data_IF_464875349678
#
_entry.id   IF_464875349678
#
_cell.length_a   1.000
_cell.length_b   1.000
_cell.length_c   1.000
_cell.angle_alpha   90.00
_cell.angle_beta   90.00
_cell.angle_gamma   90.00
#
_symmetry.space_group_name_H-M   'P 1'
#
loop_
_entity.id
_entity.type
_entity.pdbx_description
1 polymer ?
#
# COMPACT_ATOMS: atom_id res chain seq x y z
N UNK A 1 11.06 29.18 23.72
CA UNK A 1 9.56 28.82 22.98
C UNK A 1 9.87 29.09 21.22
N UNK A 2 10.25 28.35 20.28
CA UNK A 2 10.51 28.38 19.06
C UNK A 2 10.27 27.14 18.47
N UNK A 3 9.07 26.15 18.32
CA UNK A 3 9.19 24.74 17.79
C UNK A 3 9.55 25.27 16.22
N UNK A 4 10.45 25.11 15.64
CA UNK A 4 10.57 25.17 14.01
C UNK A 4 9.47 24.36 13.07
N UNK A 5 9.44 25.22 12.49
CA UNK A 5 8.11 25.23 11.47
C UNK A 5 8.79 24.09 10.21
N UNK A 6 9.05 23.00 10.63
CA UNK A 6 9.67 21.96 9.64
C UNK A 6 8.47 21.12 8.97
N UNK A 7 8.20 21.74 7.68
CA UNK A 7 7.17 21.24 6.55
C UNK A 7 7.80 20.00 6.38
N UNK A 8 7.33 18.85 6.94
CA UNK A 8 7.70 17.71 6.29
C UNK A 8 6.81 17.60 5.19
N UNK A 9 7.88 17.44 3.90
CA UNK A 9 7.61 16.85 3.01
C UNK A 9 5.52 15.89 2.66
N UNK A 10 4.41 16.53 2.43
CA UNK A 10 3.74 16.01 2.26
C UNK A 10 3.34 15.03 1.53
N UNK A 11 3.19 14.10 1.59
CA UNK A 11 3.06 12.64 0.63
C UNK A 11 1.38 12.72 -0.17
N UNK A 12 1.71 13.94 -0.75
CA UNK A 12 0.76 14.34 -1.96
C UNK A 12 0.05 13.62 -2.72
N UNK A 13 -1.04 12.82 -2.19
CA UNK A 13 -1.31 11.26 -3.28
C UNK A 13 -2.35 10.51 -3.44
N UNK A 14 -2.21 9.60 -4.05
CA UNK A 14 -3.65 8.59 -3.97
C UNK A 14 -2.88 7.47 -3.08
N UNK A 15 -3.16 6.88 -1.91
CA UNK A 15 -2.92 5.49 -1.51
C UNK A 15 -3.54 4.32 -2.15
N UNK A 16 -3.04 3.35 -2.98
CA UNK A 16 -3.80 2.27 -3.65
C UNK A 16 -3.43 0.85 -2.93
N UNK A 17 -4.19 0.27 -3.77
CA UNK A 17 -4.01 -1.19 -2.76
C UNK A 17 -3.11 -1.47 -4.12
N UNK A 18 -1.75 -2.83 -3.79
CA UNK A 18 -0.94 -3.22 -4.56
C UNK A 18 -1.30 -4.54 -4.74
N UNK A 19 -1.83 -5.08 -5.83
CA UNK A 19 -2.22 -6.57 -5.59
C UNK A 19 -1.59 -7.36 -7.09
N UNK A 20 -1.27 -8.23 -6.93
CA UNK A 20 -0.35 -8.75 -8.34
C UNK A 20 0.28 -8.64 -9.14
N UNK A 21 1.30 -7.16 -8.82
CA UNK A 21 1.76 -6.79 -9.36
C UNK A 21 1.94 -5.33 -10.29
N UNK A 22 0.11 -5.18 -9.51
CA UNK A 22 -0.45 -3.77 -9.96
C UNK A 22 -0.75 -2.48 -8.76
N UNK A 23 -1.11 -1.67 -8.90
CA UNK A 23 -1.65 -0.28 -8.45
C UNK A 23 -2.90 -0.40 -8.56
N UNK A 24 -3.94 -0.62 -7.84
CA UNK A 24 -5.35 -0.47 -8.06
C UNK A 24 -6.11 0.30 -7.01
N UNK A 25 -7.10 0.95 -7.23
CA UNK A 25 -8.46 1.68 -6.54
C UNK A 25 -9.11 0.34 -5.79
N UNK A 26 -9.44 0.35 -4.29
CA UNK A 26 -10.69 -0.47 -3.91
C UNK A 26 -11.47 -0.88 -5.08
N UNK A 27 -12.05 -1.92 -5.19
CA UNK A 27 -13.31 -2.34 -5.90
C UNK A 27 -14.34 -1.54 -5.90
N UNK A 28 -14.54 -1.40 -4.52
CA UNK A 28 -15.55 -0.55 -4.30
C UNK A 28 -15.67 0.89 -3.81
N UNK A 29 -14.35 1.27 -4.81
CA UNK A 29 -14.00 2.98 -4.76
C UNK A 29 -13.89 3.90 -3.46
N UNK A 30 -14.03 3.10 -2.07
CA UNK A 30 -14.21 3.77 -1.19
C UNK A 30 -12.73 4.50 -0.44
N UNK A 31 -12.87 5.45 -0.09
CA UNK A 31 -10.96 5.90 0.61
C UNK A 31 -11.42 6.84 1.74
N UNK A 32 -10.53 7.00 2.72
CA UNK A 32 -10.49 7.89 3.61
C UNK A 32 -9.50 8.83 3.70
N UNK A 33 -9.47 10.02 3.90
CA UNK A 33 -8.93 10.76 4.29
C UNK A 33 -7.13 10.28 5.11
N UNK A 34 -6.17 10.37 4.93
CA UNK A 34 -4.79 10.62 5.74
C UNK A 34 -4.54 12.03 5.96
N UNK A 35 -4.90 11.93 7.66
CA UNK A 35 -4.73 12.99 8.30
C UNK A 35 -3.67 12.97 9.03
N UNK A 36 -2.72 14.53 8.72
CA UNK A 36 -1.79 14.59 10.02
C UNK A 36 -1.68 14.99 11.25
N UNK A 37 -1.54 14.27 12.10
CA UNK A 37 -1.63 13.89 13.52
C UNK A 37 -1.28 15.46 14.35
N UNK A 38 0.12 16.11 13.38
CA UNK A 38 0.41 17.48 14.26
C UNK A 38 -0.25 18.62 13.92
N UNK A 39 -0.76 18.43 12.23
CA UNK A 39 -1.59 20.04 12.15
C UNK A 39 -2.95 19.29 11.87
N UNK A 40 -3.12 18.35 11.83
CA UNK A 40 -4.98 18.20 10.99
C UNK A 40 -5.44 18.33 9.67
N UNK A 41 -4.21 19.08 9.32
CA UNK A 41 -4.52 18.84 7.66
C UNK A 41 -4.32 17.27 7.00
N UNK A 42 -5.25 17.22 6.08
CA UNK A 42 -5.34 16.08 5.34
C UNK A 42 -3.87 15.88 4.20
N UNK A 43 -3.22 15.20 4.17
CA UNK A 43 -2.26 14.93 3.44
C UNK A 43 -2.03 13.52 2.16
N UNK A 44 -3.36 13.22 2.30
CA UNK A 44 -3.90 12.15 0.94
C UNK A 44 -4.94 11.34 1.30
N UNK A 45 -5.37 10.64 -0.03
CA UNK A 45 -6.27 9.72 0.84
C UNK A 45 -6.00 8.14 0.13
N UNK A 46 -6.79 7.58 1.35
CA UNK A 46 -6.27 5.79 1.31
C UNK A 46 -7.35 5.01 0.90
N UNK A 47 -7.22 4.71 -0.18
CA UNK A 47 -8.42 3.53 -0.68
C UNK A 47 -8.98 2.30 0.18
N UNK A 48 -9.80 2.28 0.26
CA UNK A 48 -10.43 0.87 1.36
C UNK A 48 -10.50 -0.50 0.23
N UNK A 49 -9.63 -1.68 0.89
CA UNK A 49 -9.76 -2.74 0.51
C UNK A 49 -11.07 -3.18 0.61
N UNK A 50 -11.70 -3.74 -0.25
CA UNK A 50 -12.75 -4.85 0.12
C UNK A 50 -12.52 -5.80 0.33
N UNK A 51 -13.65 -7.04 0.74
CA UNK A 51 -13.54 -8.51 0.71
C UNK A 51 -12.82 -8.94 -0.80
N UNK A 52 -13.56 -8.44 -1.31
CA UNK A 52 -13.12 -8.97 -3.03
C UNK A 52 -11.39 -8.25 -3.44
N UNK A 53 -11.10 -7.55 -2.80
CA UNK A 53 -9.83 -6.92 -3.10
C UNK A 53 -9.22 -8.02 -1.78
N UNK A 54 -9.18 -8.21 -0.79
CA UNK A 54 -8.23 -9.02 0.24
C UNK A 54 -8.49 -10.81 -0.72
N UNK A 55 -9.76 -11.12 -1.21
CA UNK A 55 -9.33 -12.00 -2.28
C UNK A 55 -9.00 -12.64 -2.77
N UNK A 56 -9.09 -11.15 -3.75
CA UNK A 56 -7.83 -11.35 -4.83
C UNK A 56 -5.83 -11.61 -4.63
N UNK A 57 -6.17 -10.30 -3.22
CA UNK A 57 -4.62 -10.36 -3.16
C UNK A 57 -4.09 -11.87 -2.78
N UNK A 58 -4.88 -12.38 -1.72
CA UNK A 58 -4.61 -13.88 -1.17
C UNK A 58 -4.40 -14.71 -2.38
N UNK A 59 -5.38 -14.76 -3.05
CA UNK A 59 -4.81 -15.44 -4.45
C UNK A 59 -3.71 -15.25 -4.98
N UNK A 60 -3.40 -14.53 -5.34
CA UNK A 60 -2.34 -13.60 -6.07
C UNK A 60 -1.22 -14.57 -5.35
N UNK A 61 -0.84 -13.98 -4.05
CA UNK A 61 -0.53 -14.63 -3.17
C UNK A 61 0.21 -16.33 -3.03
N UNK A 62 -1.06 -16.93 -2.81
CA UNK A 62 -0.66 -18.35 -3.39
C UNK A 62 -0.40 -18.74 -4.16
N UNK A 63 -0.42 -18.17 -5.70
CA UNK A 63 0.26 -18.40 -6.40
C UNK A 63 1.46 -18.15 -6.89
N UNK A 64 2.02 -17.40 -5.98
CA UNK A 64 3.13 -16.60 -6.04
C UNK A 64 4.07 -17.67 -5.32
N UNK A 65 3.75 -18.14 -4.11
CA UNK A 65 4.38 -19.22 -2.95
C UNK A 65 4.35 -20.41 -4.06
N UNK A 66 3.44 -21.01 -5.12
CA UNK A 66 3.33 -22.07 -5.88
C UNK A 66 4.85 -22.02 -6.78
N UNK A 67 4.94 -20.35 -7.53
CA UNK A 67 5.60 -20.06 -8.66
C UNK A 67 7.18 -19.93 -8.19
N UNK A 68 7.56 -18.97 -9.16
CA UNK A 68 9.00 -18.71 -9.30
C UNK A 68 9.45 -18.66 -7.73
N UNK A 69 8.95 -17.64 -7.24
CA UNK A 69 9.38 -16.96 -5.77
C UNK A 69 9.44 -18.30 -4.87
N UNK A 70 8.80 -19.07 -4.60
CA UNK A 70 8.24 -19.97 -3.34
C UNK A 70 9.39 -21.00 -4.16
N UNK A 71 9.90 -21.36 -5.15
CA UNK A 71 10.53 -22.64 -5.48
C UNK A 71 11.90 -21.92 -5.66
N UNK A 72 12.45 -20.64 -5.31
CA UNK A 72 13.51 -19.92 -4.86
C UNK A 72 14.48 -20.95 -3.70
N UNK A 73 15.80 -21.02 -3.83
CA UNK A 73 16.86 -21.51 -2.44
C UNK A 73 16.84 -20.20 -2.05
N UNK A 74 16.91 -20.05 -0.66
CA UNK A 74 17.89 -19.09 0.19
C UNK A 74 18.87 -17.66 -0.57
N UNK A 75 19.74 -18.38 -1.42
CA UNK A 75 20.80 -17.76 -2.30
C UNK A 75 20.26 -17.07 -3.06
N UNK A 76 19.05 -17.68 -4.17
CA UNK A 76 18.45 -17.10 -5.29
C UNK A 76 18.05 -16.06 -4.74
N UNK A 77 16.66 -15.88 -3.62
CA UNK A 77 15.59 -14.62 -3.07
C UNK A 77 16.95 -13.74 -2.60
N UNK A 78 18.06 -13.87 -2.24
CA UNK A 78 19.23 -12.99 -1.77
C UNK A 78 19.24 -11.97 -2.93
N UNK A 79 19.19 -12.00 -4.24
CA UNK A 79 20.11 -11.64 -5.19
C UNK A 79 18.64 -10.67 -5.93
N UNK A 80 17.46 -10.88 -5.43
CA UNK A 80 16.47 -9.78 -6.00
C UNK A 80 16.75 -8.86 -5.08
#
# INVERSE_FOLDING_TARGET
>A
MARGDTELPSVTGEVMNFIDGEFRRGSEGRSFANVDPVSGGEIGRVFEASEADVDAAVQAARRALEGPWGRMTTPERVKI
#
